data_IF_114247693307
#
_entry.id   IF_114247693307
#
_cell.length_a   1.000
_cell.length_b   1.000
_cell.length_c   1.000
_cell.angle_alpha   90.00
_cell.angle_beta   90.00
_cell.angle_gamma   90.00
#
_symmetry.space_group_name_H-M   'P 1'
#
loop_
_entity.id
_entity.type
_entity.pdbx_description
1 polymer ?
#
# COMPACT_ATOMS: atom_id res chain seq x y z
N UNK A 1 -19.64 -7.43 24.79
CA UNK A 1 -20.46 -8.62 24.32
C UNK A 1 -18.70 -9.51 24.10
N UNK A 2 -18.32 -10.38 24.96
CA UNK A 2 -17.45 -10.84 24.58
C UNK A 2 -18.12 -12.54 23.86
N UNK A 3 -17.73 -12.31 22.48
CA UNK A 3 -17.99 -13.72 21.84
C UNK A 3 -17.18 -15.31 22.17
N UNK A 4 -17.81 -15.74 22.94
CA UNK A 4 -16.96 -17.06 23.58
C UNK A 4 -16.93 -18.23 22.38
N UNK A 5 -15.72 -17.42 21.15
CA UNK A 5 -15.54 -18.74 20.57
C UNK A 5 -13.83 -18.61 20.64
N UNK A 6 -13.25 -19.58 21.61
CA UNK A 6 -11.90 -19.71 21.41
C UNK A 6 -11.40 -21.60 22.24
N UNK A 7 -11.92 -22.12 22.55
CA UNK A 7 -11.64 -23.46 22.61
C UNK A 7 -12.39 -24.26 21.56
N UNK A 8 -11.14 -24.83 21.19
CA UNK A 8 -11.83 -26.92 20.50
C UNK A 8 -10.80 -27.71 21.57
N UNK A 9 -12.06 -28.57 22.40
CA UNK A 9 -11.08 -29.52 23.25
C UNK A 9 -10.79 -30.82 22.41
N UNK A 10 -9.64 -31.31 22.33
CA UNK A 10 -9.28 -32.50 21.84
C UNK A 10 -9.09 -33.47 22.25
N UNK A 11 -10.32 -34.71 22.56
CA UNK A 11 -10.33 -35.63 23.55
C UNK A 11 -9.31 -36.41 23.05
N UNK A 12 -7.80 -36.52 23.68
CA UNK A 12 -6.80 -37.44 23.60
C UNK A 12 -7.11 -38.63 24.85
N UNK A 13 -7.55 -39.18 24.98
CA UNK A 13 -7.35 -40.52 26.13
C UNK A 13 -8.04 -39.84 27.60
N UNK A 14 -7.07 -39.17 28.17
CA UNK A 14 -7.24 -39.15 29.81
C UNK A 14 -7.28 -37.55 30.26
N UNK A 15 -7.15 -36.57 29.33
CA UNK A 15 -7.13 -34.94 29.76
C UNK A 15 -7.38 -34.29 28.32
N UNK A 16 -8.56 -33.64 28.63
CA UNK A 16 -8.95 -32.51 27.35
C UNK A 16 -7.56 -31.60 27.27
N UNK A 17 -7.09 -31.33 26.40
CA UNK A 17 -6.33 -30.22 26.61
C UNK A 17 -7.00 -28.79 25.83
N UNK A 18 -7.55 -27.86 26.50
CA UNK A 18 -8.34 -26.41 25.99
C UNK A 18 -6.93 -25.56 25.01
N UNK A 19 -7.28 -26.70 23.93
CA UNK A 19 -6.61 -25.45 22.59
C UNK A 19 -7.31 -24.33 22.34
N UNK A 20 -6.97 -22.92 22.19
CA UNK A 20 -6.82 -22.00 22.18
C UNK A 20 -6.48 -21.54 20.95
N UNK A 21 -8.06 -21.06 20.02
CA UNK A 21 -7.64 -20.85 18.56
C UNK A 21 -7.08 -19.70 17.92
N UNK A 22 -7.28 -18.37 19.31
CA UNK A 22 -6.75 -17.32 19.44
C UNK A 22 -5.47 -17.40 20.49
N UNK A 23 -4.54 -17.46 20.78
CA UNK A 23 -3.77 -17.19 21.60
C UNK A 23 -4.13 -16.49 22.86
N UNK A 24 -3.82 -16.18 23.77
CA UNK A 24 -4.26 -15.92 25.14
C UNK A 24 -3.36 -14.39 24.84
N UNK A 25 -2.45 -14.23 24.14
CA UNK A 25 -1.63 -13.03 24.14
C UNK A 25 -2.06 -12.36 22.65
N UNK A 26 -2.92 -12.62 22.15
CA UNK A 26 -3.61 -12.03 20.71
C UNK A 26 -4.66 -11.52 21.23
N UNK A 27 -5.69 -11.85 22.11
CA UNK A 27 -6.97 -11.19 22.45
C UNK A 27 -7.30 -9.69 21.94
N UNK A 28 -6.30 -9.19 22.23
CA UNK A 28 -6.47 -7.47 21.80
C UNK A 28 -5.65 -7.18 20.80
N UNK A 29 -5.34 -7.91 19.91
CA UNK A 29 -4.92 -7.41 18.79
C UNK A 29 -5.18 -6.18 17.79
N UNK A 30 -6.69 -6.56 17.57
CA UNK A 30 -7.06 -5.42 16.84
C UNK A 30 -6.70 -4.25 17.55
N UNK A 31 -7.32 -3.99 18.83
CA UNK A 31 -6.84 -2.83 19.36
C UNK A 31 -5.90 -2.45 19.57
N UNK A 32 -4.73 -2.91 19.35
CA UNK A 32 -2.98 -3.14 19.49
C UNK A 32 -2.97 -2.28 18.39
N UNK A 33 -3.73 -2.91 17.08
CA UNK A 33 -3.86 -2.18 15.51
C UNK A 33 -4.25 -1.24 15.60
N UNK A 34 -5.44 -0.98 16.01
CA UNK A 34 -6.10 0.26 16.43
C UNK A 34 -5.18 1.46 17.19
N UNK A 35 -4.30 1.26 17.71
CA UNK A 35 -3.47 2.24 18.76
C UNK A 35 -2.37 2.11 17.76
N UNK A 36 -1.53 0.99 16.70
CA UNK A 36 -0.68 1.71 16.66
C UNK A 36 -0.63 2.70 15.34
N UNK A 37 -1.81 2.36 14.60
CA UNK A 37 -2.24 3.32 13.42
C UNK A 37 -2.49 4.57 14.05
N UNK A 38 -3.17 4.94 14.63
CA UNK A 38 -3.32 6.35 15.42
C UNK A 38 -2.48 7.15 15.70
N UNK A 39 -1.05 6.20 16.61
CA UNK A 39 0.32 6.81 16.69
C UNK A 39 0.83 7.16 15.16
N UNK A 40 1.09 6.21 14.78
CA UNK A 40 1.45 6.14 13.16
C UNK A 40 0.84 7.13 12.40
N UNK A 41 -0.53 7.76 12.14
CA UNK A 41 -0.82 9.33 11.81
C UNK A 41 -0.19 10.43 12.12
N UNK A 42 -0.34 10.17 13.96
CA UNK A 42 0.29 11.38 14.72
C UNK A 42 1.63 11.60 13.97
N UNK A 43 2.16 10.99 13.81
CA UNK A 43 3.47 10.84 13.51
C UNK A 43 3.76 11.53 12.15
N UNK A 44 2.84 10.60 11.11
CA UNK A 44 2.54 11.48 9.93
C UNK A 44 2.75 13.10 10.00
N UNK A 45 1.66 12.97 10.76
CA UNK A 45 1.30 14.74 10.43
C UNK A 45 2.14 15.95 11.18
N UNK A 46 2.69 15.22 12.09
CA UNK A 46 4.42 15.50 12.54
C UNK A 46 5.00 15.85 11.58
N UNK A 47 5.53 15.02 10.59
CA UNK A 47 6.71 15.26 9.35
C UNK A 47 5.77 15.83 8.28
N UNK A 48 4.65 16.01 8.03
CA UNK A 48 4.42 16.71 7.37
C UNK A 48 4.25 18.32 7.96
N UNK A 49 3.77 18.67 8.96
CA UNK A 49 4.05 20.11 9.59
C UNK A 49 5.82 20.40 9.20
N UNK A 50 6.60 19.58 9.89
CA UNK A 50 8.11 19.67 9.25
C UNK A 50 8.18 20.13 7.34
N UNK A 51 7.46 19.58 6.72
CA UNK A 51 8.17 19.47 5.46
C UNK A 51 7.28 20.73 5.05
N UNK A 52 6.20 21.04 5.36
CA UNK A 52 5.31 22.47 5.11
C UNK A 52 6.18 23.93 5.71
N UNK A 53 6.69 23.83 6.46
CA UNK A 53 7.67 24.59 7.23
C UNK A 53 8.80 24.64 6.23
N UNK A 54 9.54 23.61 5.95
CA UNK A 54 10.69 23.82 5.06
C UNK A 54 10.36 24.25 3.63
N UNK A 55 9.13 23.72 3.04
CA UNK A 55 8.81 24.25 1.95
C UNK A 55 8.07 25.57 2.03
N UNK A 56 8.33 26.13 2.77
CA UNK A 56 7.64 28.04 3.14
C UNK A 56 8.80 28.75 2.69
N UNK A 57 9.45 28.14 4.15
CA UNK A 57 11.21 28.75 4.07
C UNK A 57 11.87 28.41 2.71
N UNK A 58 11.96 27.38 1.48
CA UNK A 58 12.36 27.48 0.22
C UNK A 58 11.47 28.42 -0.54
N UNK A 59 10.14 28.54 -0.52
CA UNK A 59 9.60 29.36 -0.76
C UNK A 59 10.14 31.08 -1.42
N UNK A 60 10.41 31.22 1.06
CA UNK A 60 10.37 32.64 0.79
C UNK A 60 12.33 33.56 0.12
N UNK A 61 12.53 31.87 0.51
CA UNK A 61 14.21 32.27 0.21
C UNK A 61 14.40 32.42 -1.82
N UNK A 62 13.67 31.99 -2.01
CA UNK A 62 13.27 31.91 -3.70
C UNK A 62 12.85 33.02 -4.33
N UNK A 63 12.15 34.03 -3.03
CA UNK A 63 11.28 35.15 -3.39
C UNK A 63 12.13 36.75 -2.95
N UNK A 64 12.90 36.54 -2.08
CA UNK A 64 14.07 37.40 -1.34
C UNK A 64 15.33 37.59 -2.44
N UNK A 65 15.61 38.72 -2.45
CA UNK A 65 16.93 39.26 -3.07
C UNK A 65 18.27 39.90 -2.09
N UNK A 66 17.83 39.74 -0.85
CA UNK A 66 18.69 40.47 0.28
C UNK A 66 19.49 38.41 0.53
N UNK A 67 20.96 38.69 -0.14
CA UNK A 67 21.56 37.23 0.66
C UNK A 67 21.87 37.23 2.00
N UNK A 68 22.06 38.55 3.16
CA UNK A 68 21.80 38.28 4.37
C UNK A 68 20.42 37.77 5.19
N UNK A 69 19.52 37.38 4.76
CA UNK A 69 18.05 36.94 4.87
C UNK A 69 18.31 35.65 4.48
N UNK A 70 18.71 35.45 2.76
CA UNK A 70 18.72 34.44 2.63
C UNK A 70 19.46 33.46 3.21
N UNK A 71 20.88 33.67 3.85
CA UNK A 71 21.78 33.40 4.89
C UNK A 71 20.64 32.83 6.05
N UNK A 72 20.16 33.60 6.46
CA UNK A 72 19.22 33.06 8.05
C UNK A 72 18.45 32.01 8.11
N UNK A 73 17.75 32.68 6.80
CA UNK A 73 16.57 31.83 6.27
C UNK A 73 17.35 29.95 6.24
N UNK A 74 18.03 30.24 5.22
CA UNK A 74 19.49 28.88 5.14
C UNK A 74 19.50 28.22 6.72
N UNK A 75 20.09 29.01 7.22
CA UNK A 75 20.42 28.21 8.72
C UNK A 75 18.87 27.55 9.42
N UNK A 76 18.53 28.36 9.28
CA UNK A 76 16.68 28.08 10.07
C UNK A 76 16.21 26.51 9.77
N UNK A 77 16.67 26.74 7.90
CA UNK A 77 15.68 25.26 6.67
C UNK A 77 16.96 24.44 7.34
N UNK A 78 18.30 24.38 7.54
CA UNK A 78 18.93 23.27 7.96
C UNK A 78 19.12 22.61 9.20
N UNK A 79 18.65 23.78 10.24
CA UNK A 79 18.08 23.06 11.65
C UNK A 79 16.73 22.61 11.44
N UNK A 80 16.06 23.11 11.01
CA UNK A 80 14.30 22.52 10.81
C UNK A 80 14.37 21.10 10.08
N UNK A 81 15.38 20.64 8.83
CA UNK A 81 15.36 19.83 8.23
C UNK A 81 16.26 18.52 9.42
N UNK A 82 16.53 18.55 10.26
CA UNK A 82 17.20 18.37 11.27
C UNK A 82 15.96 17.01 11.91
N UNK A 83 14.85 17.54 11.95
CA UNK A 83 13.32 17.14 12.49
C UNK A 83 12.64 15.91 11.41
N UNK A 84 13.01 16.57 10.01
CA UNK A 84 12.49 15.50 9.23
C UNK A 84 13.05 13.88 8.84
N UNK A 85 12.20 12.98 8.84
CA UNK A 85 12.96 11.71 8.65
C UNK A 85 13.74 12.08 7.49
N UNK A 86 14.92 11.37 7.63
CA UNK A 86 15.81 11.55 5.40
C UNK A 86 15.35 10.50 4.74
N UNK A 87 14.43 9.31 5.31
CA UNK A 87 13.90 9.02 3.84
C UNK A 87 12.83 9.59 3.57
N UNK A 88 12.06 10.80 4.36
CA UNK A 88 11.01 11.35 4.03
C UNK A 88 11.07 12.32 2.93
N UNK A 89 12.93 13.41 3.23
CA UNK A 89 13.44 14.32 2.56
C UNK A 89 13.44 13.32 1.03
N UNK A 90 14.66 12.10 1.14
CA UNK A 90 14.71 11.81 -0.22
C UNK A 90 13.39 11.63 -1.11
N UNK A 91 12.19 11.20 -0.43
CA UNK A 91 10.88 10.70 -0.99
C UNK A 91 10.66 11.93 -1.75
N UNK A 92 10.75 13.24 -1.14
CA UNK A 92 10.18 14.44 -1.38
C UNK A 92 11.09 14.74 -3.06
N UNK A 93 12.22 14.66 -2.70
CA UNK A 93 13.58 15.02 -4.02
C UNK A 93 13.02 14.17 -4.87
N UNK A 94 12.65 12.76 -4.82
CA UNK A 94 12.61 11.85 -5.91
C UNK A 94 11.11 12.30 -6.17
N UNK A 95 10.15 13.20 -5.54
CA UNK A 95 8.97 13.23 -6.12
C UNK A 95 8.94 13.39 -7.56
N UNK A 96 9.41 14.67 -8.26
CA UNK A 96 9.24 15.05 -9.80
C UNK A 96 9.55 13.70 -10.85
N UNK A 97 10.62 12.95 -10.52
CA UNK A 97 11.24 11.98 -11.45
C UNK A 97 10.04 10.70 -11.03
N UNK A 98 9.74 10.91 -9.80
CA UNK A 98 7.96 9.64 -9.51
C UNK A 98 7.21 10.13 -10.60
N UNK A 99 6.81 11.42 -10.88
CA UNK A 99 5.43 12.06 -11.38
C UNK A 99 5.96 11.54 -12.57
N UNK A 100 7.21 12.14 -13.31
CA UNK A 100 7.98 11.67 -14.11
C UNK A 100 7.75 10.38 -15.20
N UNK A 101 7.98 9.18 -13.96
CA UNK A 101 8.08 7.83 -14.42
C UNK A 101 6.57 7.40 -14.90
N UNK A 102 5.42 8.02 -14.11
CA UNK A 102 4.11 7.47 -14.28
C UNK A 102 3.41 8.44 -15.75
N UNK A 103 3.99 9.50 -16.28
CA UNK A 103 3.72 10.27 -17.35
C UNK A 103 4.36 10.10 -18.38
N UNK A 104 5.53 8.89 -18.29
CA UNK A 104 5.99 8.47 -19.44
C UNK A 104 5.40 7.53 -20.39
N UNK A 105 5.33 7.53 -21.52
CA UNK A 105 4.42 6.69 -22.35
C UNK A 105 4.47 5.02 -22.02
N UNK A 106 5.48 4.72 -21.34
CA UNK A 106 5.96 3.44 -20.93
C UNK A 106 7.01 3.22 -19.36
N UNK A 107 6.47 2.69 -18.75
CA UNK A 107 7.16 2.27 -16.90
C UNK A 107 7.56 1.29 -17.29
N UNK A 108 9.21 1.18 -17.06
CA UNK A 108 9.83 0.11 -16.93
C UNK A 108 10.10 -0.25 -15.27
N UNK A 109 10.15 -1.97 -15.26
CA UNK A 109 10.54 -2.37 -13.71
C UNK A 109 11.16 -3.77 -14.15
N UNK A 110 12.04 -4.24 -13.13
CA UNK A 110 12.74 -5.40 -13.37
C UNK A 110 12.03 -6.29 -12.22
N UNK A 111 11.62 -7.39 -13.17
CA UNK A 111 11.28 -8.45 -11.88
C UNK A 111 11.75 -10.28 -12.12
N UNK A 112 12.86 -10.43 -11.37
CA UNK A 112 13.89 -11.61 -11.27
C UNK A 112 14.89 -11.32 -12.97
N UNK A 113 15.23 -10.01 -12.44
CA UNK A 113 16.27 -10.24 -13.85
C UNK A 113 15.60 -9.67 -15.10
N UNK A 114 14.25 -9.61 -15.47
CA UNK A 114 13.28 -9.41 -16.75
C UNK A 114 13.15 -8.21 -16.69
N UNK A 115 13.50 -7.39 -17.26
CA UNK A 115 12.47 -6.23 -17.23
C UNK A 115 11.36 -6.25 -17.73
N UNK A 116 10.54 -5.34 -17.23
CA UNK A 116 8.84 -6.04 -18.05
C UNK A 116 8.56 -3.56 -18.04
N UNK A 117 8.36 -3.57 -19.41
CA UNK A 117 7.41 -2.39 -20.06
C UNK A 117 5.90 -2.78 -19.96
N UNK A 118 5.09 -1.76 -19.65
CA UNK A 118 4.12 -1.56 -19.35
C UNK A 118 3.58 -0.16 -19.79
N UNK A 119 2.50 -0.07 -20.95
CA UNK A 119 1.93 1.59 -21.52
C UNK A 119 1.22 1.94 -20.07
N UNK A 120 1.76 3.09 -19.68
CA UNK A 120 1.08 3.52 -18.29
C UNK A 120 -0.21 4.29 -18.86
N UNK A 121 -0.53 4.49 -20.03
CA UNK A 121 -1.97 5.21 -20.79
C UNK A 121 -2.91 3.64 -21.42
N UNK A 122 -4.05 4.26 -21.30
CA UNK A 122 -5.40 3.51 -22.38
C UNK A 122 -5.36 4.86 -23.08
N UNK A 123 -5.89 4.44 -24.10
CA UNK A 123 -6.82 5.07 -25.54
C UNK A 123 -8.40 5.29 -24.96
N UNK A 124 -8.75 6.47 -25.27
CA UNK A 124 -10.12 6.18 -24.82
C UNK A 124 -11.11 6.06 -26.22
N UNK A 125 -12.19 5.96 -26.41
CA UNK A 125 -12.83 5.93 -28.08
C UNK A 125 -12.68 7.54 -28.48
N UNK A 126 -12.46 8.26 -27.73
CA UNK A 126 -12.59 9.98 -28.60
C UNK A 126 -10.53 10.21 -28.66
N UNK A 127 -9.43 8.90 -28.87
CA UNK A 127 -8.54 8.83 -28.72
C UNK A 127 -7.76 9.75 -27.60
N UNK A 128 -8.69 10.18 -27.00
CA UNK A 128 -7.95 10.34 -25.74
C UNK A 128 -7.19 9.48 -24.92
N UNK A 129 -5.36 10.09 -24.45
CA UNK A 129 -4.62 9.20 -23.41
C UNK A 129 -5.08 9.18 -22.07
N UNK A 130 -5.82 7.94 -21.53
CA UNK A 130 -6.36 8.33 -19.97
C UNK A 130 -4.95 7.14 -19.35
N UNK A 131 -4.25 8.21 -18.33
CA UNK A 131 -3.03 7.50 -17.41
C UNK A 131 -3.79 6.54 -16.40
N UNK A 132 -3.57 5.39 -16.33
CA UNK A 132 -3.65 3.86 -15.61
C UNK A 132 -3.08 4.51 -14.15
N UNK A 133 -1.91 5.27 -14.04
CA UNK A 133 -2.04 5.59 -12.60
C UNK A 133 -1.71 6.98 -12.44
N UNK A 134 -2.85 8.16 -11.92
CA UNK A 134 -3.31 9.40 -11.90
C UNK A 134 -2.45 9.88 -10.01
N UNK A 135 -0.87 10.51 -10.44
CA UNK A 135 -1.05 11.31 -9.49
C UNK A 135 -1.16 12.61 -9.30
N UNK A 136 -1.03 12.40 -7.78
CA UNK A 136 -1.77 14.16 -7.34
C UNK A 136 -0.89 15.28 -7.67
N UNK A 137 -1.07 16.67 -7.85
CA UNK A 137 -0.86 17.55 -8.56
C UNK A 137 -0.67 18.71 -7.22
N UNK A 138 -0.08 18.14 -6.28
CA UNK A 138 0.36 18.62 -5.05
C UNK A 138 1.40 19.77 -5.32
N UNK A 139 1.46 21.11 -4.64
CA UNK A 139 2.58 21.70 -4.79
C UNK A 139 3.44 21.97 -3.07
N UNK A 140 2.81 21.89 -1.96
CA UNK A 140 3.50 21.95 -0.82
C UNK A 140 4.11 20.75 -0.69
N UNK A 141 5.28 20.53 0.18
CA UNK A 141 6.04 19.25 0.22
C UNK A 141 5.09 18.54 1.46
N UNK A 142 3.92 19.05 2.33
CA UNK A 142 3.26 18.62 3.02
C UNK A 142 2.39 17.95 2.61
N UNK A 143 1.84 18.19 1.50
CA UNK A 143 0.67 17.49 1.04
C UNK A 143 1.24 16.39 0.15
N UNK A 144 2.26 16.48 -0.32
CA UNK A 144 2.92 15.72 -1.01
C UNK A 144 3.48 14.41 0.01
N UNK A 145 4.14 14.96 0.52
CA UNK A 145 4.72 13.50 1.92
C UNK A 145 3.30 13.04 2.40
N UNK A 146 2.42 13.69 2.94
CA UNK A 146 0.85 13.20 3.41
C UNK A 146 0.52 12.71 2.55
N UNK A 147 0.38 12.22 1.62
CA UNK A 147 0.07 11.21 0.40
C UNK A 147 0.72 9.88 -0.25
N UNK A 148 2.15 10.06 0.22
CA UNK A 148 3.05 9.03 -0.02
C UNK A 148 3.38 8.32 1.48
N UNK A 149 2.71 8.85 2.24
CA UNK A 149 2.64 8.23 3.82
C UNK A 149 1.31 7.58 4.00
N UNK A 150 0.01 7.89 3.56
CA UNK A 150 -1.22 7.82 3.82
C UNK A 150 -1.42 6.88 2.40
N UNK A 151 -1.50 7.05 1.30
CA UNK A 151 -2.13 6.38 -0.07
C UNK A 151 -0.97 5.66 -0.57
N UNK A 152 -0.07 6.61 -1.47
CA UNK A 152 0.55 6.23 -2.40
C UNK A 152 0.38 5.71 -3.79
N UNK A 153 1.24 4.96 -4.51
CA UNK A 153 1.39 4.51 -5.44
C UNK A 153 1.27 3.08 -5.14
N UNK A 154 0.48 1.85 -6.43
CA UNK A 154 0.83 0.60 -6.32
C UNK A 154 1.89 0.02 -5.92
N UNK A 155 2.08 -1.17 -5.36
CA UNK A 155 3.48 -1.47 -4.96
C UNK A 155 4.15 -0.58 -3.49
N UNK A 156 3.84 0.75 -3.25
CA UNK A 156 4.40 0.87 -2.25
C UNK A 156 3.52 1.35 -1.46
N UNK A 157 4.00 1.21 0.09
CA UNK A 157 3.37 1.08 1.69
C UNK A 157 3.30 2.35 1.52
N UNK A 158 2.10 2.95 1.78
CA UNK A 158 0.62 1.59 2.27
C UNK A 158 -0.19 1.28 1.10
N UNK A 159 -0.27 1.53 0.14
CA UNK A 159 -0.68 1.07 -0.87
C UNK A 159 -1.06 -0.45 -0.75
N UNK A 160 -1.89 -1.10 -0.35
CA UNK A 160 -1.36 -2.98 -0.14
C UNK A 160 -2.38 -3.46 -1.63
N UNK A 161 -2.72 -2.77 -2.24
CA UNK A 161 -4.34 -3.45 -2.99
C UNK A 161 -3.33 -4.06 -4.60
N UNK A 162 -1.77 -3.92 -4.34
CA UNK A 162 -1.03 -4.30 -5.37
C UNK A 162 0.22 -4.42 -4.68
N UNK A 163 1.15 -5.38 -5.51
CA UNK A 163 2.73 -5.47 -5.31
C UNK A 163 3.42 -5.18 -6.57
N UNK A 164 2.78 -4.66 -7.51
CA UNK A 164 3.63 -4.06 -8.60
C UNK A 164 2.70 -2.44 -9.18
N UNK A 165 3.83 -1.74 -9.63
CA UNK A 165 3.32 -0.23 -10.04
C UNK A 165 1.90 -0.55 -11.09
N UNK A 166 1.73 -1.55 -12.02
CA UNK A 166 0.59 -1.64 -12.90
C UNK A 166 0.57 -3.20 -13.44
N UNK A 167 -0.82 -3.52 -13.58
CA UNK A 167 -1.06 -4.54 -13.73
C UNK A 167 -0.61 -5.06 -15.40
N UNK A 168 -0.21 -6.78 -15.74
CA UNK A 168 0.74 -6.99 -16.60
C UNK A 168 -0.18 -6.51 -17.62
N UNK A 169 0.41 -6.34 -19.01
CA UNK A 169 -0.20 -6.53 -20.35
C UNK A 169 -0.88 -7.77 -20.80
N UNK A 170 -1.70 -8.29 -21.34
CA UNK A 170 -2.56 -9.54 -22.24
C UNK A 170 -2.86 -10.29 -21.22
N UNK A 171 -2.66 -10.07 -19.82
CA UNK A 171 -3.29 -10.98 -18.53
C UNK A 171 -5.15 -10.35 -18.35
N UNK A 172 -5.87 -10.99 -19.03
CA UNK A 172 -7.60 -11.05 -18.33
C UNK A 172 -7.26 -11.63 -17.13
N UNK A 173 -7.75 -11.10 -15.37
CA UNK A 173 -7.80 -11.40 -14.65
C UNK A 173 -8.74 -12.21 -14.95
N UNK A 174 -9.16 -13.20 -14.92
CA UNK A 174 -10.08 -13.78 -14.78
C UNK A 174 -10.35 -14.25 -13.13
N UNK A 175 -11.65 -13.71 -12.43
CA UNK A 175 -11.33 -14.15 -11.00
C UNK A 175 -12.85 -15.01 -10.75
N UNK A 176 -12.23 -16.40 -10.22
CA UNK A 176 -13.34 -16.98 -9.51
C UNK A 176 -13.43 -16.94 -8.55
N UNK A 177 -14.90 -17.34 -7.61
CA UNK A 177 -15.42 -17.49 -7.06
C UNK A 177 -15.95 -18.75 -6.89
N UNK A 178 -15.85 -19.77 -6.04
CA UNK A 178 -16.26 -20.74 -5.81
C UNK A 178 -16.20 -21.41 -4.24
N UNK A 179 -16.98 -21.87 -4.04
CA UNK A 179 -17.21 -22.61 -2.34
C UNK A 179 -18.52 -23.47 -2.92
N UNK A 180 -17.68 -24.60 -3.02
CA UNK A 180 -18.69 -25.17 -3.06
C UNK A 180 -18.58 -26.96 -2.35
N UNK A 181 -19.34 -27.43 -1.51
CA UNK A 181 -18.66 -28.72 -0.20
C UNK A 181 -17.40 -28.43 0.51
N UNK A 182 -16.72 -29.89 0.56
CA UNK A 182 -15.49 -29.70 0.38
C UNK A 182 -14.61 -29.21 -0.50
N UNK A 183 -13.13 -29.08 0.22
CA UNK A 183 -12.13 -28.49 -0.47
C UNK A 183 -11.47 -29.65 -2.08
N UNK A 184 -11.76 -30.39 -2.02
CA UNK A 184 -11.92 -31.53 -2.85
C UNK A 184 -12.60 -31.18 -4.31
N UNK A 185 -13.84 -31.20 -3.91
CA UNK A 185 -14.66 -30.49 -5.02
C UNK A 185 -14.60 -29.29 -5.46
N UNK A 186 -14.63 -28.00 -4.72
CA UNK A 186 -13.95 -26.88 -4.91
C UNK A 186 -12.43 -26.84 -5.60
N UNK A 187 -11.83 -27.69 -5.68
CA UNK A 187 -10.37 -27.68 -6.30
C UNK A 187 -10.75 -28.14 -7.79
N UNK A 188 -11.28 -29.23 -7.86
CA UNK A 188 -11.72 -29.75 -9.27
C UNK A 188 -12.20 -29.20 -9.90
N UNK A 189 -13.50 -28.13 -9.43
CA UNK A 189 -14.24 -27.12 -10.23
C UNK A 189 -13.27 -26.05 -10.81
N UNK A 190 -12.42 -25.44 -9.76
CA UNK A 190 -11.62 -24.38 -10.07
C UNK A 190 -10.80 -24.97 -11.46
N UNK A 191 -10.31 -25.89 -11.63
CA UNK A 191 -9.72 -26.69 -12.45
C UNK A 191 -10.05 -26.98 -13.37
N UNK A 192 -11.00 -27.53 -13.51
CA UNK A 192 -12.11 -27.55 -15.11
C UNK A 192 -12.71 -25.78 -15.65
N UNK A 193 -13.02 -25.25 -14.65
CA UNK A 193 -13.47 -23.61 -15.34
C UNK A 193 -12.50 -22.94 -15.60
N UNK A 194 -10.46 -23.13 -15.64
CA UNK A 194 -9.80 -22.53 -15.61
C UNK A 194 -8.82 -23.51 -16.57
N UNK A 195 -9.32 -24.05 -17.10
CA UNK A 195 -8.69 -24.67 -18.28
C UNK A 195 -8.22 -23.74 -19.60
N UNK A 196 -7.45 -23.85 -19.87
CA UNK A 196 -7.35 -22.94 -21.45
C UNK A 196 -6.97 -21.66 -20.83
N UNK A 197 -6.91 -20.80 -19.83
CA UNK A 197 -6.72 -19.47 -19.24
C UNK A 197 -5.33 -19.40 -19.09
N UNK A 198 -4.81 -17.66 -19.83
CA UNK A 198 -3.87 -17.85 -19.79
C UNK A 198 -3.28 -17.26 -18.21
N UNK A 199 -4.16 -16.48 -17.20
CA UNK A 199 -3.88 -16.72 -15.65
C UNK A 199 -5.14 -16.54 -15.20
N UNK A 200 -4.98 -16.98 -14.01
CA UNK A 200 -5.82 -17.58 -12.83
C UNK A 200 -6.04 -16.53 -11.37
N UNK A 201 -6.96 -16.14 -11.05
CA UNK A 201 -6.87 -15.88 -9.71
C UNK A 201 -8.27 -16.55 -9.13
N UNK A 202 -8.06 -16.68 -8.24
CA UNK A 202 -9.05 -17.98 -7.47
C UNK A 202 -9.44 -17.67 -6.46
N UNK A 203 -10.65 -16.98 -5.72
CA UNK A 203 -11.17 -16.91 -4.47
C UNK A 203 -11.93 -17.93 -4.12
N UNK A 204 -11.59 -18.26 -2.70
CA UNK A 204 -12.14 -19.16 -1.90
C UNK A 204 -13.63 -18.39 -1.12
N UNK A 205 -14.38 -18.63 -1.14
CA UNK A 205 -15.48 -18.60 0.01
C UNK A 205 -15.38 -19.45 1.46
N UNK A 206 -15.04 -19.20 2.80
CA UNK A 206 -14.83 -19.96 3.23
C UNK A 206 -16.10 -20.01 4.08
N UNK A 207 -17.15 -21.21 3.92
CA UNK A 207 -18.27 -21.55 4.77
C UNK A 207 -18.13 -21.61 6.15
N UNK A 208 -19.38 -21.97 7.23
CA UNK A 208 -19.26 -22.18 8.09
C UNK A 208 -18.40 -23.91 8.47
N UNK A 209 -18.45 -24.36 7.61
CA UNK A 209 -17.87 -25.76 7.94
C UNK A 209 -16.48 -25.62 7.68
N UNK A 210 -15.72 -24.97 7.08
CA UNK A 210 -14.51 -24.46 7.11
C UNK A 210 -14.16 -23.64 7.97
N UNK A 211 -14.54 -22.88 8.25
CA UNK A 211 -14.47 -22.55 9.94
C UNK A 211 -14.46 -22.85 10.88
N UNK A 212 -15.03 -24.31 11.03
CA UNK A 212 -15.13 -25.23 12.03
C UNK A 212 -13.84 -25.91 12.19
N UNK A 213 -12.84 -26.13 10.96
CA UNK A 213 -11.95 -26.74 11.34
C UNK A 213 -11.58 -28.10 10.38
N UNK A 214 -12.86 -28.56 9.54
CA UNK A 214 -12.97 -29.76 8.16
C UNK A 214 -11.92 -29.22 7.54
#
# INVERSE_FOLDING_TARGET
>A
ANAGFTSTFTLTGEMSEKIFIIPPNRTRYLSEISESHRIYREQIMTQVEVADKLYALQRSMETLEDAELIGQLQLSFDRIKMDLDPHNWERLEQWQSTVQRYKDPVYTFHVRGKAINIKTHTQSLSHTQIPKVALPKYRSWGDILRWLLLENVPGEFPYTAGIYPFKREGEDPTRMFAGEGGPERTNKRFHYVSLGMPAKRLSTAFDSVTLYGN
#
